data_IF_864972670331
#
_entry.id   IF_864972670331
#
_cell.length_a   1.000
_cell.length_b   1.000
_cell.length_c   1.000
_cell.angle_alpha   90.00
_cell.angle_beta   90.00
_cell.angle_gamma   90.00
#
_symmetry.space_group_name_H-M   'P 1'
#
loop_
_entity.id
_entity.type
_entity.pdbx_description
1 polymer ?
#
# COMPACT_ATOMS: atom_id res chain seq x y z
N UNK A 1 7.97 38.63 41.01
CA UNK A 1 9.16 37.68 40.22
C UNK A 1 8.42 37.77 38.29
N UNK A 2 8.55 38.68 37.63
CA UNK A 2 8.41 38.65 36.83
C UNK A 2 8.11 37.29 36.23
N UNK A 3 6.89 36.63 35.87
CA UNK A 3 7.10 35.53 34.76
C UNK A 3 7.54 35.79 33.26
N UNK A 4 8.16 34.99 32.69
CA UNK A 4 8.83 34.96 31.55
C UNK A 4 7.35 35.14 30.39
N UNK A 5 7.51 36.53 29.99
CA UNK A 5 6.21 37.02 28.90
C UNK A 5 6.61 35.58 27.63
N UNK A 6 4.94 35.20 26.72
CA UNK A 6 4.76 34.86 25.93
C UNK A 6 5.33 35.14 24.79
N UNK A 7 5.85 36.53 24.79
CA UNK A 7 6.61 37.03 23.78
C UNK A 7 8.28 36.10 23.51
N UNK A 8 8.69 36.34 24.47
CA UNK A 8 10.04 35.67 25.19
C UNK A 8 10.35 34.57 24.89
N UNK A 9 8.97 33.88 24.86
CA UNK A 9 9.32 32.33 24.69
C UNK A 9 9.08 32.10 23.54
N UNK A 10 8.38 32.56 22.37
CA UNK A 10 8.53 32.38 20.98
C UNK A 10 9.70 32.95 20.53
N UNK A 11 10.34 34.17 20.82
CA UNK A 11 11.94 34.51 20.39
C UNK A 11 12.70 33.56 20.36
N UNK A 12 12.85 32.72 21.58
CA UNK A 12 13.78 31.61 21.77
C UNK A 12 13.34 30.52 21.41
N UNK A 13 12.31 29.71 20.92
CA UNK A 13 11.77 29.00 19.97
C UNK A 13 12.06 28.92 18.75
N UNK A 14 12.33 30.43 18.14
CA UNK A 14 12.60 30.54 17.05
C UNK A 14 14.24 30.46 16.60
N UNK A 15 15.10 30.44 17.61
CA UNK A 15 16.42 30.17 17.59
C UNK A 15 16.82 28.65 17.21
N UNK A 16 15.76 27.94 17.91
CA UNK A 16 15.63 26.53 17.30
C UNK A 16 14.90 26.10 16.68
N UNK A 17 14.32 27.01 15.39
CA UNK A 17 13.71 26.49 14.08
C UNK A 17 15.08 25.46 13.13
N UNK A 18 16.10 25.95 13.19
CA UNK A 18 16.92 25.00 12.12
C UNK A 18 17.49 24.13 12.94
N UNK A 19 17.09 23.39 14.46
CA UNK A 19 17.68 22.52 14.78
C UNK A 19 16.75 21.34 14.93
N UNK A 20 15.50 21.84 15.35
CA UNK A 20 14.19 20.82 15.62
C UNK A 20 13.33 21.27 14.70
N UNK A 21 12.93 19.58 14.47
CA UNK A 21 11.34 19.38 13.64
C UNK A 21 10.20 20.03 14.34
N UNK A 22 10.02 20.80 13.74
CA UNK A 22 8.37 22.17 13.61
C UNK A 22 7.59 21.03 14.76
N UNK A 23 7.18 19.97 14.71
CA UNK A 23 6.06 18.95 15.25
C UNK A 23 6.91 19.44 16.77
N UNK A 24 8.07 19.36 17.07
CA UNK A 24 8.58 19.28 18.53
C UNK A 24 8.31 21.14 19.04
N UNK A 25 8.85 21.48 18.11
CA UNK A 25 8.92 23.30 18.40
C UNK A 25 7.14 23.82 18.94
N UNK A 26 6.28 23.20 18.01
CA UNK A 26 4.66 23.37 18.05
C UNK A 26 4.09 23.15 19.66
N UNK A 27 4.51 21.47 19.57
CA UNK A 27 4.07 20.92 21.02
C UNK A 27 5.19 21.23 22.62
N UNK A 28 6.16 21.60 22.50
CA UNK A 28 7.14 22.48 23.06
C UNK A 28 6.80 23.96 23.60
N UNK A 29 6.26 24.51 22.40
CA UNK A 29 5.43 25.95 22.56
C UNK A 29 3.86 25.98 23.56
N UNK A 30 3.00 25.20 23.48
CA UNK A 30 2.44 24.67 23.73
C UNK A 30 2.22 24.39 24.93
N UNK A 31 3.26 23.80 25.56
CA UNK A 31 3.65 23.25 27.31
C UNK A 31 3.93 23.80 28.15
N UNK A 32 5.15 24.78 27.26
CA UNK A 32 5.34 25.92 27.87
C UNK A 32 4.63 26.91 28.23
N UNK A 33 3.74 27.41 27.57
CA UNK A 33 2.66 28.49 27.58
C UNK A 33 1.84 27.93 28.58
N UNK A 34 1.63 26.39 28.66
CA UNK A 34 0.54 26.24 30.06
C UNK A 34 1.26 26.14 31.13
N UNK A 35 2.41 25.55 31.21
CA UNK A 35 3.35 25.71 32.62
C UNK A 35 3.39 27.20 32.78
N UNK A 36 3.99 28.13 32.21
CA UNK A 36 3.83 29.75 32.62
C UNK A 36 3.00 29.68 32.75
N UNK A 37 1.58 29.20 32.46
CA UNK A 37 0.41 29.94 32.89
C UNK A 37 0.02 29.49 34.83
N UNK A 38 0.62 28.34 34.82
CA UNK A 38 0.23 27.88 36.16
C UNK A 38 1.57 27.67 37.36
N UNK A 39 2.82 28.18 36.82
CA UNK A 39 3.55 28.07 37.54
C UNK A 39 4.37 29.20 36.92
N UNK A 40 5.11 30.49 37.48
CA UNK A 40 6.00 31.52 36.96
C UNK A 40 7.36 30.77 36.70
N UNK A 41 7.65 30.34 35.59
CA UNK A 41 9.31 30.24 35.13
C UNK A 41 10.12 31.10 34.91
N UNK A 42 11.15 31.10 35.74
CA UNK A 42 12.34 31.67 34.88
C UNK A 42 13.32 31.71 33.72
N UNK A 43 13.82 33.09 33.30
CA UNK A 43 14.39 33.21 32.12
C UNK A 43 15.56 31.47 32.17
N UNK A 44 16.15 31.53 33.30
CA UNK A 44 16.99 30.60 33.42
C UNK A 44 16.90 29.14 33.33
N UNK A 45 15.51 28.83 34.09
CA UNK A 45 14.70 27.39 33.84
C UNK A 45 14.29 27.30 32.49
N UNK A 46 13.89 28.23 32.22
CA UNK A 46 13.85 28.03 30.10
C UNK A 46 15.13 27.90 29.83
N UNK A 47 15.89 28.06 30.14
CA UNK A 47 17.05 27.90 28.97
C UNK A 47 17.42 26.40 29.51
N UNK A 48 17.51 26.58 30.63
CA UNK A 48 17.80 25.16 31.31
C UNK A 48 17.20 23.71 30.48
N UNK A 49 15.77 24.31 30.26
CA UNK A 49 14.68 23.27 29.32
C UNK A 49 15.01 22.92 27.98
N UNK A 50 15.27 24.22 27.21
CA UNK A 50 15.58 24.37 26.04
C UNK A 50 16.92 23.60 25.71
N UNK A 51 18.16 23.72 26.41
CA UNK A 51 19.13 23.25 26.28
C UNK A 51 18.87 21.33 26.58
N UNK A 52 18.17 20.88 27.51
CA UNK A 52 17.89 19.73 27.78
C UNK A 52 17.06 19.01 26.60
N UNK A 53 15.66 19.62 25.70
CA UNK A 53 15.45 19.49 25.05
C UNK A 53 16.25 18.75 24.12
N UNK A 54 17.44 19.80 23.62
CA UNK A 54 18.10 19.59 22.56
C UNK A 54 19.26 19.16 22.90
N UNK A 55 19.50 18.31 23.82
CA UNK A 55 20.50 17.54 24.36
C UNK A 55 19.66 16.04 24.26
N UNK A 56 18.86 15.79 24.48
CA UNK A 56 17.85 14.68 24.56
C UNK A 56 17.31 14.34 22.70
N UNK A 57 17.56 15.52 21.83
CA UNK A 57 17.11 15.48 20.61
C UNK A 57 18.24 14.87 19.89
N UNK A 58 19.75 15.26 20.17
CA UNK A 58 20.87 14.89 19.79
C UNK A 58 21.21 13.56 20.27
N UNK A 59 21.04 12.98 21.27
CA UNK A 59 20.68 11.67 21.85
C UNK A 59 20.15 10.88 20.94
N UNK A 60 19.37 11.35 20.68
CA UNK A 60 18.09 10.27 19.94
C UNK A 60 18.29 10.19 18.53
N UNK A 61 19.36 10.83 17.69
CA UNK A 61 19.82 10.45 16.60
C UNK A 61 20.18 9.10 16.22
N UNK A 62 20.35 8.30 15.26
CA UNK A 62 21.20 7.55 14.57
C UNK A 62 22.57 7.39 14.64
N UNK A 63 23.20 6.44 15.23
CA UNK A 63 24.54 6.64 14.68
C UNK A 63 25.35 6.30 13.41
N UNK A 64 26.12 7.08 13.04
CA UNK A 64 26.45 6.93 11.40
C UNK A 64 27.47 5.45 11.39
N UNK A 65 26.81 4.81 10.38
CA UNK A 65 27.35 3.41 10.22
C UNK A 65 26.51 2.01 10.98
N UNK A 66 25.12 2.47 11.78
CA UNK A 66 24.16 1.94 12.16
C UNK A 66 23.64 0.52 10.47
N UNK A 67 23.75 -0.26 10.90
CA UNK A 67 22.96 -1.26 9.66
C UNK A 67 21.76 -1.51 9.12
N UNK A 68 20.70 -0.22 8.96
CA UNK A 68 19.45 0.39 9.65
C UNK A 68 18.82 -0.83 8.54
N UNK A 69 19.22 -1.22 7.36
CA UNK A 69 18.75 -2.14 6.17
C UNK A 69 18.33 -3.57 7.15
N UNK A 70 19.48 -4.36 7.69
CA UNK A 70 19.32 -5.29 8.42
C UNK A 70 18.61 -5.07 9.33
N UNK A 71 18.58 -3.99 10.42
CA UNK A 71 17.82 -4.14 11.57
C UNK A 71 16.50 -3.90 11.03
N UNK A 72 16.29 -3.05 9.91
CA UNK A 72 14.57 -3.19 9.37
C UNK A 72 13.83 -4.49 8.92
N UNK A 73 15.04 -5.36 8.31
CA UNK A 73 13.96 -6.41 7.58
C UNK A 73 14.22 -7.58 8.80
N UNK A 74 14.75 -7.23 9.89
CA UNK A 74 14.94 -8.50 11.37
C UNK A 74 13.57 -7.55 11.80
N UNK A 75 12.84 -6.56 11.79
CA UNK A 75 11.97 -6.16 12.87
C UNK A 75 10.74 -6.22 12.09
N UNK A 76 10.71 -6.02 10.84
CA UNK A 76 9.53 -6.82 9.72
C UNK A 76 9.33 -8.10 9.62
N UNK A 77 9.99 -8.82 9.90
CA UNK A 77 10.20 -10.16 9.65
C UNK A 77 10.33 -10.81 10.96
N UNK A 78 10.60 -10.44 12.30
CA UNK A 78 10.27 -11.08 13.20
C UNK A 78 8.88 -11.62 13.73
N UNK A 79 8.07 -10.60 13.38
CA UNK A 79 6.77 -10.62 13.88
C UNK A 79 6.08 -11.40 12.65
N UNK A 80 6.45 -11.87 11.53
CA UNK A 80 6.04 -12.41 10.93
C UNK A 80 5.56 -14.37 11.28
N UNK A 81 7.09 -14.71 12.25
CA UNK A 81 6.90 -15.76 12.85
C UNK A 81 5.96 -16.66 14.12
N UNK A 82 5.61 -15.21 14.90
CA UNK A 82 4.62 -15.25 15.85
C UNK A 82 3.60 -14.64 15.57
N UNK A 83 3.34 -14.41 14.02
CA UNK A 83 1.58 -14.66 13.02
C UNK A 83 1.04 -15.42 13.21
N UNK A 84 1.00 -16.65 14.56
CA UNK A 84 0.11 -18.11 14.65
C UNK A 84 -1.57 -17.45 15.05
N UNK A 85 -2.18 -17.55 13.84
CA UNK A 85 -3.45 -17.62 14.00
C UNK A 85 -4.72 -17.46 15.10
N UNK A 86 -4.59 -15.98 14.77
CA UNK A 86 -5.56 -14.84 15.31
C UNK A 86 -6.45 -15.23 14.29
N UNK A 87 -7.38 -16.20 14.47
CA UNK A 87 -8.23 -16.63 13.40
C UNK A 87 -9.65 -15.50 13.66
N UNK A 88 -10.41 -15.04 12.72
CA UNK A 88 -11.61 -14.79 12.27
C UNK A 88 -13.19 -14.69 13.37
N UNK A 89 -12.68 -13.46 13.96
CA UNK A 89 -13.80 -12.85 15.38
C UNK A 89 -13.79 -11.36 15.03
N UNK A 90 -14.04 -10.62 14.11
CA UNK A 90 -14.36 -9.47 14.09
C UNK A 90 -15.90 -9.64 14.01
N UNK A 91 -16.73 -9.57 14.98
CA UNK A 91 -17.58 -9.13 14.84
C UNK A 91 -17.84 -7.61 14.80
N UNK A 92 -18.46 -7.41 13.47
CA UNK A 92 -19.25 -6.33 13.37
C UNK A 92 -19.19 -5.25 11.93
N UNK A 93 -18.23 -6.23 11.32
CA UNK A 93 -17.57 -5.49 9.41
C UNK A 93 -18.59 -6.96 8.80
N UNK A 94 -19.86 -6.52 8.08
CA UNK A 94 -20.42 -7.49 7.18
C UNK A 94 -19.67 -8.06 6.36
N UNK A 95 -18.79 -8.97 5.90
CA UNK A 95 -18.70 -9.90 5.06
C UNK A 95 -18.08 -9.17 3.62
N UNK A 96 -16.76 -8.95 3.91
CA UNK A 96 -15.97 -8.30 2.65
C UNK A 96 -14.32 -9.30 3.57
N UNK A 97 -14.13 -10.45 2.30
CA UNK A 97 -13.21 -11.42 3.20
C UNK A 97 -12.07 -10.81 2.60
N UNK A 98 -11.28 -10.25 3.55
CA UNK A 98 -10.09 -9.53 3.21
C UNK A 98 -8.97 -10.32 3.69
N UNK A 99 -7.44 -10.64 2.73
CA UNK A 99 -6.96 -11.16 3.09
C UNK A 99 -6.01 -10.77 4.32
N UNK A 100 -6.14 -11.22 5.21
CA UNK A 100 -5.43 -10.60 6.78
C UNK A 100 -4.09 -10.81 6.94
N UNK A 101 -3.23 -10.27 7.72
CA UNK A 101 -2.05 -10.97 8.51
C UNK A 101 -0.49 -11.09 7.66
N UNK A 102 -0.06 -11.78 7.78
CA UNK A 102 1.19 -12.41 7.05
C UNK A 102 1.11 -12.46 5.52
N UNK A 103 0.01 -13.42 4.81
CA UNK A 103 0.34 -12.88 3.89
C UNK A 103 -0.40 -11.86 2.37
N UNK A 104 -1.05 -11.11 3.25
CA UNK A 104 -0.80 -9.66 3.29
C UNK A 104 0.27 -8.78 2.49
N UNK A 105 1.23 -8.78 3.88
CA UNK A 105 1.93 -8.44 4.28
C UNK A 105 3.21 -8.98 3.00
N UNK A 106 3.17 -10.07 2.60
CA UNK A 106 3.67 -10.90 1.55
C UNK A 106 3.50 -9.86 0.23
N UNK A 107 1.72 -10.09 -0.11
CA UNK A 107 1.28 -9.33 -1.20
C UNK A 107 2.07 -8.10 -1.52
N UNK A 108 2.18 -7.19 -0.73
CA UNK A 108 2.44 -5.95 -0.88
C UNK A 108 4.40 -5.71 -1.19
N UNK A 109 4.96 -6.67 0.20
CA UNK A 109 6.37 -6.91 -0.48
C UNK A 109 6.78 -7.54 -1.94
N UNK A 110 5.99 -8.54 -2.19
CA UNK A 110 6.33 -9.03 -3.50
C UNK A 110 5.88 -8.18 -4.92
N UNK A 111 5.07 -7.09 -4.72
CA UNK A 111 4.55 -6.30 -5.73
C UNK A 111 3.85 -7.44 -6.49
N UNK A 112 2.35 -8.26 -5.57
CA UNK A 112 1.68 -8.79 -7.11
C UNK A 112 1.10 -7.78 -7.77
N UNK A 113 0.70 -8.07 -9.25
CA UNK A 113 0.05 -7.20 -10.12
C UNK A 113 -1.32 -7.23 -9.81
N UNK A 114 -2.23 -7.79 -9.08
CA UNK A 114 -3.51 -7.77 -8.30
C UNK A 114 -3.20 -8.42 -7.27
N UNK A 115 -4.04 -8.36 -5.96
CA UNK A 115 -3.80 -8.39 -4.82
C UNK A 115 -4.84 -9.61 -4.42
N UNK A 116 -4.96 -10.58 -3.84
CA UNK A 116 -6.38 -11.47 -3.91
C UNK A 116 -7.19 -11.60 -3.66
N UNK A 117 -7.72 -10.18 -3.20
CA UNK A 117 -9.24 -9.39 -1.94
C UNK A 117 -8.48 -8.07 -2.03
N UNK A 118 -8.97 -7.62 -3.56
CA UNK A 118 -8.74 -5.73 -3.72
C UNK A 118 -10.20 -5.19 -3.19
N UNK A 119 -10.05 -4.53 -2.45
CA UNK A 119 -10.54 -3.47 -2.18
C UNK A 119 -10.59 -1.86 -2.18
N UNK A 120 -11.82 -1.32 -2.33
CA UNK A 120 -11.67 0.19 -2.58
C UNK A 120 -12.30 0.79 -1.16
N UNK A 121 -12.50 1.85 -0.41
CA UNK A 121 -13.29 2.81 0.14
C UNK A 121 -13.27 4.25 -0.64
N UNK A 122 -14.30 4.31 -1.22
CA UNK A 122 -14.93 5.83 -1.71
C UNK A 122 -15.55 5.88 -1.17
N UNK A 123 -15.21 7.50 -0.97
CA UNK A 123 -15.27 8.73 0.05
C UNK A 123 -16.27 9.67 -1.32
N UNK A 124 -17.73 10.08 -0.56
CA UNK A 124 -18.45 10.83 -1.78
C UNK A 124 -18.16 12.24 -1.07
N UNK A 125 -18.29 13.21 -1.77
CA UNK A 125 -18.68 14.86 -1.44
C UNK A 125 -19.75 15.06 -0.45
N UNK A 126 -19.28 16.07 0.55
CA UNK A 126 -19.95 16.27 1.76
C UNK A 126 -21.04 16.41 1.60
N UNK A 127 -21.42 16.80 0.44
CA UNK A 127 -23.45 17.36 0.31
C UNK A 127 -23.97 16.12 0.23
N UNK A 128 -23.80 14.81 -0.53
CA UNK A 128 -23.82 13.66 -0.90
C UNK A 128 -24.07 12.32 0.25
N UNK A 129 -22.47 12.94 1.06
CA UNK A 129 -22.45 11.67 2.00
C UNK A 129 -23.14 11.82 2.82
N UNK A 130 -24.21 13.12 3.16
CA UNK A 130 -25.40 12.41 3.99
C UNK A 130 -26.60 11.77 3.74
N UNK A 131 -26.89 11.82 2.39
CA UNK A 131 -28.09 11.22 2.07
C UNK A 131 -28.02 10.11 1.48
N UNK A 132 -28.76 9.07 2.33
CA UNK A 132 -28.76 7.02 2.26
C UNK A 132 -29.46 6.97 0.48
N UNK A 133 -30.06 7.62 0.26
CA UNK A 133 -30.68 7.21 -0.83
C UNK A 133 -29.96 7.37 -2.53
N UNK A 134 -29.41 8.63 -2.53
CA UNK A 134 -28.31 9.07 -3.32
C UNK A 134 -27.24 8.05 -3.44
N UNK A 135 -26.85 7.76 -2.26
CA UNK A 135 -25.42 6.74 -2.24
C UNK A 135 -25.82 5.62 -2.28
N UNK A 136 -26.98 5.10 -2.08
CA UNK A 136 -27.44 3.53 -2.80
C UNK A 136 -27.31 3.82 -4.40
N UNK A 137 -27.82 5.21 -4.95
CA UNK A 137 -27.57 5.22 -6.22
C UNK A 137 -26.07 4.93 -7.29
N UNK A 138 -25.49 5.82 -6.30
CA UNK A 138 -24.12 5.47 -6.44
C UNK A 138 -23.34 4.56 -6.74
N UNK A 139 -23.66 3.84 -5.54
CA UNK A 139 -23.07 2.21 -4.93
C UNK A 139 -23.77 1.41 -5.98
N UNK A 140 -25.41 1.29 -6.74
CA UNK A 140 -25.44 0.46 -7.47
C UNK A 140 -25.06 0.65 -8.93
N UNK A 141 -24.58 2.34 -9.31
CA UNK A 141 -23.93 2.85 -10.54
C UNK A 141 -22.20 2.27 -10.38
N UNK A 142 -21.79 1.73 -9.48
CA UNK A 142 -20.24 1.75 -9.63
C UNK A 142 -20.46 -0.06 -9.69
N UNK A 143 -21.32 -0.48 -8.63
CA UNK A 143 -21.21 -2.02 -8.61
C UNK A 143 -21.70 -2.93 -10.07
N UNK A 144 -20.70 -3.46 -10.25
CA UNK A 144 -20.58 -4.37 -11.60
C UNK A 144 -21.79 -5.45 -11.55
N UNK A 145 -22.60 -5.23 -12.81
CA UNK A 145 -23.68 -6.40 -12.34
C UNK A 145 -22.99 -7.07 -13.93
N UNK A 146 -22.77 -8.74 -13.91
CA UNK A 146 -22.37 -9.42 -14.52
C UNK A 146 -24.57 -10.02 -15.27
N UNK A 147 -24.89 -10.63 -16.51
CA UNK A 147 -25.77 -11.52 -17.01
C UNK A 147 -25.33 -12.57 -15.61
N UNK A 148 -24.62 -13.35 -15.53
CA UNK A 148 -24.76 -14.30 -14.48
C UNK A 148 -25.56 -13.66 -13.37
N UNK A 149 -25.27 -12.61 -12.59
CA UNK A 149 -25.69 -12.59 -11.19
C UNK A 149 -27.47 -12.19 -11.59
N UNK A 150 -27.65 -11.90 -12.66
CA UNK A 150 -29.19 -11.80 -13.13
C UNK A 150 -30.30 -12.69 -13.51
N UNK A 151 -29.19 -14.33 -13.67
CA UNK A 151 -29.98 -15.35 -14.22
C UNK A 151 -30.17 -15.94 -13.69
N UNK A 152 -31.59 -16.51 -12.86
CA UNK A 152 -31.95 -18.00 -12.45
C UNK A 152 -30.93 -19.26 -12.73
N UNK A 153 -31.23 -19.58 -13.85
CA UNK A 153 -31.02 -20.46 -14.52
C UNK A 153 -30.69 -20.58 -16.03
N UNK A 154 -29.52 -20.81 -16.45
CA UNK A 154 -29.56 -21.10 -17.59
C UNK A 154 -29.55 -22.45 -18.47
N UNK A 155 -30.75 -22.71 -19.61
CA UNK A 155 -31.00 -24.26 -19.80
C UNK A 155 -30.76 -23.65 -21.09
N UNK A 156 -29.79 -25.49 -21.63
CA UNK A 156 -29.32 -25.48 -22.79
C UNK A 156 -30.68 -26.19 -23.56
N UNK A 157 -31.42 -25.76 -24.96
CA UNK A 157 -32.60 -26.83 -25.08
C UNK A 157 -32.21 -27.13 -26.36
N UNK A 158 -31.62 -28.40 -26.90
CA UNK A 158 -30.95 -28.41 -27.30
C UNK A 158 -32.43 -29.22 -29.06
N UNK A 159 -33.20 -29.40 -28.71
CA UNK A 159 -34.63 -29.61 -29.45
C UNK A 159 -34.84 -28.27 -30.09
N UNK A 160 -35.05 -27.17 -29.78
CA UNK A 160 -35.19 -26.05 -30.51
C UNK A 160 -34.07 -25.26 -30.81
N UNK A 161 -32.53 -25.90 -30.65
CA UNK A 161 -31.38 -24.85 -30.68
C UNK A 161 -31.01 -23.73 -30.52
N UNK A 162 -31.41 -23.71 -28.86
CA UNK A 162 -32.04 -21.86 -28.57
C UNK A 162 -31.51 -22.29 -26.54
N UNK A 163 -30.61 -21.05 -26.16
CA UNK A 163 -30.40 -20.90 -24.99
C UNK A 163 -31.63 -20.27 -24.27
N UNK A 164 -32.35 -20.46 -22.96
CA UNK A 164 -33.14 -19.72 -22.16
C UNK A 164 -32.17 -19.88 -20.82
N UNK A 165 -32.35 -17.98 -21.00
CA UNK A 165 -31.98 -17.62 -19.42
C UNK A 165 -33.21 -17.43 -18.60
N UNK A 166 -33.55 -17.76 -17.77
CA UNK A 166 -34.33 -17.36 -16.51
C UNK A 166 -34.31 -16.53 -15.92
N UNK A 167 -34.71 -15.30 -16.02
CA UNK A 167 -34.13 -13.88 -15.24
C UNK A 167 -34.99 -14.09 -13.87
N UNK A 168 -33.89 -13.15 -12.61
CA UNK A 168 -34.65 -13.25 -11.53
C UNK A 168 -35.23 -11.94 -11.04
N UNK A 169 -36.48 -12.07 -11.14
CA UNK A 169 -37.48 -10.92 -11.31
C UNK A 169 -36.80 -9.90 -9.48
N UNK A 170 -36.72 -10.57 -8.28
CA UNK A 170 -36.11 -9.60 -7.00
C UNK A 170 -34.94 -9.09 -7.27
N UNK A 171 -33.99 -9.83 -7.80
CA UNK A 171 -32.23 -9.25 -8.10
C UNK A 171 -32.26 -8.01 -9.29
N UNK A 172 -33.33 -7.85 -10.49
CA UNK A 172 -33.63 -6.66 -10.86
C UNK A 172 -33.95 -5.56 -10.81
N UNK A 173 -34.99 -6.07 -9.70
CA UNK A 173 -36.17 -4.85 -8.98
C UNK A 173 -34.43 -3.97 -8.02
N UNK A 174 -33.92 -4.87 -7.52
CA UNK A 174 -32.78 -4.51 -6.39
C UNK A 174 -31.52 -3.73 -7.38
N UNK A 175 -31.60 -4.15 -8.45
CA UNK A 175 -30.54 -3.26 -9.52
C UNK A 175 -30.33 -2.56 -9.84
N UNK A 176 -32.15 -2.71 -10.57
CA UNK A 176 -32.70 -1.21 -11.40
C UNK A 176 -32.03 -1.97 -12.43
N UNK A 177 -32.19 -2.49 -12.89
CA UNK A 177 -31.95 -3.57 -14.46
C UNK A 177 -33.22 -3.39 -15.14
N UNK A 178 -33.24 -2.73 -16.49
CA UNK A 178 -34.76 -3.03 -17.21
C UNK A 178 -34.24 -4.30 -18.25
N UNK A 179 -34.76 -5.66 -18.09
CA UNK A 179 -35.17 -6.80 -19.00
C UNK A 179 -34.66 -6.24 -20.69
N UNK A 180 -34.98 -5.32 -21.17
CA UNK A 180 -34.69 -4.65 -22.32
C UNK A 180 -33.37 -4.28 -22.60
N UNK A 181 -32.57 -3.59 -21.56
CA UNK A 181 -31.38 -3.25 -21.73
C UNK A 181 -30.30 -4.41 -21.82
N UNK A 182 -31.14 -5.30 -20.84
CA UNK A 182 -30.28 -6.87 -21.43
C UNK A 182 -30.05 -7.79 -22.31
N UNK A 183 -31.08 -7.16 -23.48
CA UNK A 183 -31.49 -7.71 -24.38
C UNK A 183 -30.88 -7.07 -25.35
N UNK A 184 -30.81 -5.35 -25.63
CA UNK A 184 -29.93 -4.75 -26.34
C UNK A 184 -28.52 -5.27 -26.11
N UNK A 185 -28.04 -5.46 -24.86
CA UNK A 185 -26.65 -5.19 -24.63
C UNK A 185 -25.95 -7.09 -25.18
N UNK A 186 -27.11 -7.99 -25.23
CA UNK A 186 -26.49 -9.00 -25.65
C UNK A 186 -26.71 -9.08 -27.20
N UNK A 187 -27.44 -8.57 -27.81
CA UNK A 187 -27.51 -8.30 -29.16
C UNK A 187 -26.30 -7.67 -29.68
N UNK A 188 -25.80 -6.33 -29.03
CA UNK A 188 -24.50 -5.79 -29.35
C UNK A 188 -23.36 -6.57 -29.28
N UNK A 189 -23.50 -7.33 -28.32
CA UNK A 189 -22.08 -8.08 -27.93
C UNK A 189 -21.85 -9.37 -28.76
N UNK A 190 -22.77 -9.75 -29.03
CA UNK A 190 -22.92 -11.52 -29.78
C UNK A 190 -23.10 -11.44 -31.50
N UNK A 191 -23.62 -10.49 -31.67
CA UNK A 191 -24.04 -9.84 -33.06
C UNK A 191 -25.47 -10.81 -33.65
N UNK A 192 -26.13 -11.10 -32.24
CA UNK A 192 -27.29 -11.93 -32.91
C UNK A 192 -28.71 -11.45 -33.25
N UNK A 193 -29.27 -11.70 -34.64
CA UNK A 193 -30.56 -10.82 -34.54
C UNK A 193 -31.80 -11.82 -33.95
N UNK A 194 -31.78 -12.91 -33.14
CA UNK A 194 -32.96 -13.31 -32.70
C UNK A 194 -32.20 -13.83 -31.18
N UNK A 195 -32.25 -12.49 -30.64
CA UNK A 195 -32.93 -12.73 -28.77
C UNK A 195 -34.40 -12.26 -28.65
N UNK A 196 -35.20 -13.48 -28.04
CA UNK A 196 -36.65 -12.89 -27.78
C UNK A 196 -36.85 -12.76 -26.42
N UNK A 197 -36.75 -11.63 -25.61
CA UNK A 197 -37.89 -11.75 -24.27
C UNK A 197 -39.38 -12.31 -24.10
N UNK A 198 -40.11 -13.11 -23.09
CA UNK A 198 -40.64 -13.65 -22.77
C UNK A 198 -40.83 -13.66 -21.79
N UNK A 199 -41.25 -12.48 -21.54
CA UNK A 199 -41.82 -11.98 -19.85
C UNK A 199 -40.61 -12.25 -19.08
N UNK A 200 -40.04 -13.06 -18.14
CA UNK A 200 -39.03 -13.64 -17.72
C UNK A 200 -38.51 -14.29 -18.19
N UNK A 201 -38.44 -14.96 -19.28
CA UNK A 201 -36.98 -15.54 -20.16
C UNK A 201 -36.15 -15.02 -21.22
N UNK A 202 -35.05 -15.04 -21.32
CA UNK A 202 -34.81 -14.60 -22.69
C UNK A 202 -34.45 -15.64 -23.54
N UNK A 203 -34.69 -15.93 -24.48
CA UNK A 203 -34.51 -16.79 -25.55
C UNK A 203 -33.37 -16.40 -26.49
N UNK A 204 -32.21 -17.04 -26.74
CA UNK A 204 -31.05 -17.02 -27.69
C UNK A 204 -31.23 -17.36 -28.52
N UNK A 205 -31.16 -17.45 -30.12
CA UNK A 205 -30.71 -18.38 -31.09
C UNK A 205 -29.22 -17.93 -31.90
N UNK A 206 -28.64 -18.72 -31.61
CA UNK A 206 -27.49 -18.63 -32.52
C UNK A 206 -27.79 -19.23 -34.16
N UNK A 207 -26.50 -18.78 -35.03
CA UNK A 207 -26.77 -18.95 -36.44
C UNK A 207 -25.89 -20.70 -36.91
N UNK A 208 -24.77 -20.84 -35.56
CA UNK A 208 -24.61 -22.20 -35.85
C UNK A 208 -24.77 -23.23 -34.95
N UNK A 209 -25.50 -23.62 -34.86
CA UNK A 209 -25.96 -25.07 -33.63
C UNK A 209 -25.47 -26.47 -33.57
N UNK A 210 -23.63 -25.43 -32.91
CA UNK A 210 -22.95 -27.61 -32.37
C UNK A 210 -23.03 -27.14 -31.17
N UNK A 211 -23.81 -28.24 -30.38
CA UNK A 211 -23.57 -28.69 -28.58
C UNK A 211 -22.20 -27.29 -28.40
N UNK A 212 -21.16 -27.47 -28.77
CA UNK A 212 -19.80 -27.00 -28.33
C UNK A 212 -19.79 -25.40 -28.42
N UNK A 213 -20.78 -24.89 -29.89
CA UNK A 213 -20.78 -23.48 -29.85
C UNK A 213 -22.08 -23.02 -29.14
N UNK A 214 -23.00 -23.83 -28.81
CA UNK A 214 -23.86 -23.49 -27.62
C UNK A 214 -23.08 -23.26 -26.15
N UNK A 215 -22.55 -24.22 -25.66
CA UNK A 215 -21.16 -23.93 -24.47
C UNK A 215 -20.54 -22.60 -24.62
N UNK A 216 -19.91 -22.50 -25.85
CA UNK A 216 -19.21 -21.35 -25.72
C UNK A 216 -19.50 -19.77 -26.03
N UNK A 217 -20.90 -19.92 -25.99
CA UNK A 217 -21.95 -18.91 -26.38
C UNK A 217 -22.51 -18.43 -24.96
N UNK A 218 -23.02 -20.30 -24.14
CA UNK A 218 -23.44 -19.90 -22.57
C UNK A 218 -21.86 -19.04 -21.70
N UNK A 219 -21.14 -19.36 -22.02
CA UNK A 219 -19.74 -19.17 -21.56
C UNK A 219 -19.26 -17.70 -21.97
N UNK A 220 -19.26 -17.01 -22.79
CA UNK A 220 -19.42 -15.71 -23.56
C UNK A 220 -20.83 -14.64 -22.72
N UNK A 221 -22.09 -15.34 -22.57
CA UNK A 221 -23.23 -14.52 -21.95
C UNK A 221 -23.08 -14.52 -20.38
N UNK A 222 -22.68 -15.73 -19.88
CA UNK A 222 -22.30 -14.95 -18.35
C UNK A 222 -21.41 -14.22 -17.89
N UNK A 223 -19.97 -14.02 -18.59
CA UNK A 223 -19.29 -12.62 -18.67
C UNK A 223 -19.84 -11.70 -19.77
N UNK A 224 -20.82 -11.43 -20.01
CA UNK A 224 -21.06 -10.00 -20.27
C UNK A 224 -21.36 -9.51 -19.10
N UNK A 225 -20.69 -7.86 -18.91
CA UNK A 225 -21.10 -6.99 -18.21
C UNK A 225 -22.10 -6.63 -18.59
N UNK A 226 -23.26 -5.86 -17.53
CA UNK A 226 -24.52 -5.30 -18.09
C UNK A 226 -24.25 -3.46 -16.93
N UNK A 227 -23.72 -3.10 -16.27
CA UNK A 227 -23.52 -1.97 -15.77
C UNK A 227 -22.94 -1.89 -14.83
N UNK A 228 -22.06 -1.13 -14.65
CA UNK A 228 -20.62 -0.80 -13.62
C UNK A 228 -19.51 -0.72 -14.31
N UNK A 229 -18.83 -0.64 -13.12
CA UNK A 229 -17.25 -0.26 -13.27
C UNK A 229 -16.97 -1.01 -13.23
N UNK A 230 -15.86 -2.15 -14.07
CA UNK A 230 -15.24 -2.83 -14.74
C UNK A 230 -14.14 -3.59 -13.76
N UNK A 231 -13.93 -4.32 -12.54
CA UNK A 231 -13.69 -5.42 -12.10
C UNK A 231 -14.09 -4.67 -10.24
N UNK A 232 -15.50 -4.14 -10.50
CA UNK A 232 -16.02 -3.72 -8.68
C UNK A 232 -17.29 -5.35 -8.79
N UNK A 233 -16.89 -6.31 -7.94
CA UNK A 233 -17.94 -7.24 -7.91
C UNK A 233 -18.97 -6.90 -7.19
N UNK A 234 -19.08 -6.28 -5.91
CA UNK A 234 -19.67 -5.84 -4.75
C UNK A 234 -19.15 -4.84 -3.80
N UNK A 235 -20.82 -4.11 -3.36
CA UNK A 235 -20.85 -2.65 -3.02
C UNK A 235 -21.18 -2.85 -1.72
N UNK A 236 -20.41 -2.08 -0.68
CA UNK A 236 -21.22 -2.15 0.76
C UNK A 236 -21.37 -0.76 1.14
N UNK A 237 -22.52 -0.35 1.61
CA UNK A 237 -22.34 1.00 2.07
C UNK A 237 -22.15 0.95 3.58
N UNK A 238 -21.56 1.39 4.42
CA UNK A 238 -21.74 1.67 5.69
C UNK A 238 -21.37 3.21 6.42
N UNK A 239 -22.21 3.29 7.40
CA UNK A 239 -22.17 5.40 7.77
C UNK A 239 -20.89 4.99 9.21
N UNK A 240 -20.18 5.78 8.93
CA UNK A 240 -18.76 6.16 9.25
C UNK A 240 -19.33 7.73 10.00
N UNK A 241 -19.49 7.80 11.63
CA UNK A 241 -19.98 8.94 12.13
C UNK A 241 -20.94 8.98 11.45
N UNK A 242 -20.68 10.67 11.16
CA UNK A 242 -22.21 11.24 9.91
C UNK A 242 -22.12 11.01 9.07
N UNK A 243 -21.04 10.28 7.97
CA UNK A 243 -20.95 9.94 6.62
C UNK A 243 -21.54 8.78 6.09
N UNK A 244 -21.67 8.89 4.95
CA UNK A 244 -21.92 7.13 4.67
C UNK A 244 -20.65 6.98 3.52
N UNK A 245 -20.16 6.17 3.51
CA UNK A 245 -19.02 5.33 3.13
C UNK A 245 -19.26 4.13 1.78
N UNK A 246 -18.85 4.25 0.79
CA UNK A 246 -19.03 3.22 -0.16
C UNK A 246 -17.93 2.13 -0.45
N UNK A 247 -17.69 0.74 0.60
CA UNK A 247 -16.86 0.05 0.55
C UNK A 247 -17.27 -1.05 -0.76
N UNK A 248 -15.96 -1.08 -1.58
CA UNK A 248 -16.43 -1.80 -2.38
C UNK A 248 -15.09 -3.29 -2.81
N UNK A 249 -15.82 -4.63 -3.37
CA UNK A 249 -15.08 -5.69 -3.55
C UNK A 249 -14.16 -5.77 -5.12
N UNK A 250 -13.55 -5.42 -5.47
CA UNK A 250 -12.55 -5.14 -6.51
C UNK A 250 -12.20 -3.77 -6.27
N UNK A 251 -11.15 -3.98 -7.53
CA UNK A 251 -10.20 -2.07 -7.15
C UNK A 251 -10.23 -1.69 -8.94
N UNK A 252 -10.85 -0.51 -8.99
CA UNK A 252 -10.71 0.49 -11.02
C UNK A 252 -11.20 1.85 -10.24
N UNK A 253 -9.54 2.10 -9.65
CA UNK A 253 -9.80 3.83 -9.11
C UNK A 253 -10.02 4.49 -10.25
N UNK A 254 -9.56 4.17 -11.65
CA UNK A 254 -9.04 5.11 -12.83
C UNK A 254 -10.55 5.53 -13.11
N UNK A 255 -11.62 4.78 -13.07
CA UNK A 255 -13.14 5.09 -13.57
C UNK A 255 -13.86 5.33 -12.52
N UNK A 256 -13.51 5.34 -10.80
CA UNK A 256 -14.17 5.59 -10.11
C UNK A 256 -13.77 7.11 -9.41
N UNK A 257 -12.41 7.54 -9.87
CA UNK A 257 -11.89 9.12 -10.09
C UNK A 257 -12.63 9.85 -10.85
N UNK A 258 -13.46 9.12 -12.22
CA UNK A 258 -14.17 10.04 -13.19
C UNK A 258 -15.46 10.73 -12.87
N UNK A 259 -15.88 9.82 -12.04
CA UNK A 259 -17.24 10.16 -11.29
C UNK A 259 -16.79 11.19 -10.63
N UNK A 260 -18.23 12.14 -10.71
CA UNK A 260 -17.97 13.95 -10.10
C UNK A 260 -18.20 13.92 -8.83
N UNK A 261 -19.49 12.68 -8.30
CA UNK A 261 -19.84 12.89 -7.20
C UNK A 261 -18.70 12.30 -6.39
N UNK A 262 -17.99 11.29 -6.39
CA UNK A 262 -16.79 10.77 -5.39
C UNK A 262 -15.47 12.11 -5.36
N UNK A 263 -15.21 11.88 -3.72
CA UNK A 263 -14.61 12.31 -3.78
C UNK A 263 -12.77 12.21 -3.91
N UNK A 264 -12.18 12.75 -4.94
CA UNK A 264 -11.27 12.14 -5.56
C UNK A 264 -9.98 12.19 -4.38
N UNK A 265 -10.07 13.09 -3.41
CA UNK A 265 -9.04 13.83 -2.48
C UNK A 265 -9.06 12.63 -1.01
N UNK A 266 -9.89 11.88 -1.09
CA UNK A 266 -10.26 10.89 0.11
C UNK A 266 -10.38 9.52 -0.10
N UNK A 267 -10.81 9.38 -1.63
CA UNK A 267 -10.74 7.86 -1.82
C UNK A 267 -9.33 6.84 -2.29
N UNK A 268 -9.19 5.50 -1.12
CA UNK A 268 -8.38 5.25 -0.91
C UNK A 268 -8.94 3.66 -1.91
N UNK A 269 -7.51 2.98 -2.42
CA UNK A 269 -7.46 1.32 -2.78
C UNK A 269 -6.42 0.70 -2.01
N UNK A 270 -6.55 -0.54 -2.06
CA UNK A 270 -5.27 -1.60 -1.44
C UNK A 270 -4.43 -1.91 -2.33
N UNK A 271 -5.05 -1.78 -3.79
CA UNK A 271 -4.30 -2.20 -4.74
C UNK A 271 -2.91 -1.13 -4.90
N UNK A 272 -2.05 -1.41 -4.79
CA UNK A 272 -0.86 -0.68 -4.90
C UNK A 272 -0.46 -0.61 -6.19
N UNK A 273 -0.34 -1.57 -7.46
CA UNK A 273 0.40 -1.07 -9.23
C UNK A 273 -0.89 -0.17 -9.32
N UNK A 274 -2.10 -0.33 -8.83
CA UNK A 274 -3.31 0.76 -9.63
C UNK A 274 -2.66 1.80 -9.41
N UNK A 275 -2.63 1.96 -8.06
CA UNK A 275 -2.20 3.31 -6.89
C UNK A 275 -1.37 3.98 -8.23
N UNK A 276 -0.13 2.85 -8.56
CA UNK A 276 1.01 4.20 -9.23
C UNK A 276 0.34 4.65 -10.46
N UNK A 277 -0.68 3.48 -11.09
CA UNK A 277 -0.52 4.06 -12.78
C UNK A 277 -1.63 5.05 -12.40
N UNK A 278 -2.29 5.31 -11.48
CA UNK A 278 -3.40 6.52 -11.63
C UNK A 278 -3.07 7.91 -11.00
N UNK A 279 -2.33 7.65 -9.61
CA UNK A 279 -1.35 8.66 -8.64
C UNK A 279 -0.38 8.91 -8.80
N UNK A 280 0.65 7.98 -9.38
CA UNK A 280 2.11 7.92 -9.69
C UNK A 280 2.50 7.40 -8.19
N UNK A 281 4.12 7.51 -7.98
CA UNK A 281 5.20 6.99 -7.44
C UNK A 281 5.05 7.11 -6.00
N UNK A 282 5.12 8.32 -5.80
CA UNK A 282 4.89 9.00 -4.34
C UNK A 282 3.49 8.60 -3.64
N UNK A 283 1.89 8.04 -4.48
CA UNK A 283 1.04 7.88 -3.84
C UNK A 283 1.12 6.68 -3.31
N UNK A 284 2.19 5.79 -4.31
CA UNK A 284 2.22 4.50 -4.16
C UNK A 284 3.28 3.51 -2.64
N UNK A 285 4.17 4.86 -2.72
CA UNK A 285 5.24 4.56 -1.74
C UNK A 285 4.46 5.38 -0.16
N UNK A 286 3.36 6.02 -0.27
CA UNK A 286 2.54 6.00 0.86
C UNK A 286 1.10 5.24 0.86
N UNK A 287 0.88 4.67 -0.33
CA UNK A 287 0.10 3.52 0.19
C UNK A 287 0.69 2.29 0.77
N UNK A 288 1.70 1.91 0.17
CA UNK A 288 3.12 0.97 0.58
C UNK A 288 2.86 1.32 2.50
N UNK A 289 3.14 2.23 2.82
CA UNK A 289 3.63 2.27 4.45
C UNK A 289 2.17 1.98 5.03
N UNK A 290 1.02 2.60 4.13
CA UNK A 290 -0.15 2.72 5.06
C UNK A 290 -0.95 1.28 5.57
N UNK A 291 -0.49 0.79 4.15
CA UNK A 291 -1.31 -0.71 3.99
C UNK A 291 -0.55 -1.81 4.98
N UNK A 292 1.10 -1.36 4.49
CA UNK A 292 1.99 -2.53 5.68
C UNK A 292 1.72 -2.13 7.34
N UNK A 293 1.38 -0.58 7.54
CA UNK A 293 1.26 -0.41 9.12
C UNK A 293 -0.19 -0.96 9.59
N UNK A 294 -1.08 -0.95 8.72
CA UNK A 294 -2.28 -1.79 9.12
C UNK A 294 -2.75 -2.96 9.14
N UNK A 295 -1.65 -3.59 8.31
CA UNK A 295 -2.35 -4.89 8.29
C UNK A 295 -0.69 -5.63 9.27
N UNK A 296 -0.24 -4.64 10.20
CA UNK A 296 0.50 -4.77 11.17
C UNK A 296 0.25 -4.75 12.51
N UNK A 297 -0.92 -3.33 12.80
CA UNK A 297 -2.03 -3.20 13.71
C UNK A 297 -3.08 -3.30 13.96
N UNK A 298 -3.62 -4.07 12.62
CA UNK A 298 -4.57 -4.95 12.58
C UNK A 298 -4.25 -6.47 13.61
N UNK A 299 -3.35 -6.59 13.66
CA UNK A 299 -2.22 -8.15 14.51
C UNK A 299 -2.36 -7.90 15.86
N UNK A 300 -2.34 -6.25 15.83
CA UNK A 300 -1.70 -6.25 17.69
C UNK A 300 -0.09 -5.85 17.29
N UNK A 301 0.72 -6.16 16.45
CA UNK A 301 1.99 -6.19 15.96
C UNK A 301 2.40 -4.54 16.39
N UNK A 302 2.91 -4.21 16.84
CA UNK A 302 4.12 -2.71 16.78
C UNK A 302 5.19 -2.65 16.48
N UNK A 303 5.62 -2.22 15.11
CA UNK A 303 7.02 -1.97 14.55
C UNK A 303 6.89 -0.73 14.18
N UNK A 304 8.12 -0.13 14.42
CA UNK A 304 8.37 1.38 14.48
C UNK A 304 8.00 1.92 12.30
N UNK A 305 7.31 2.53 12.10
CA UNK A 305 6.84 3.26 10.58
C UNK A 305 8.44 3.82 9.96
N UNK A 306 9.59 3.83 10.36
CA UNK A 306 10.88 3.97 9.91
C UNK A 306 10.98 2.66 9.11
N UNK A 307 11.25 1.67 9.65
CA UNK A 307 11.35 0.48 8.98
C UNK A 307 10.56 0.33 7.79
N UNK A 308 9.23 0.24 8.09
CA UNK A 308 8.56 0.13 7.14
C UNK A 308 8.87 1.58 5.71
N UNK A 309 9.27 2.91 6.15
CA UNK A 309 9.55 4.13 5.30
C UNK A 309 10.69 3.43 4.49
N UNK A 310 11.66 2.84 5.29
CA UNK A 310 13.01 2.53 4.55
C UNK A 310 12.66 1.69 3.48
N UNK A 311 11.80 0.59 3.64
CA UNK A 311 11.52 -0.35 2.57
C UNK A 311 10.57 -0.12 1.48
N UNK A 312 9.56 0.96 1.84
CA UNK A 312 8.99 1.55 1.17
C UNK A 312 9.52 2.33 -0.18
N UNK A 313 10.45 3.40 0.58
CA UNK A 313 11.99 3.81 -0.36
C UNK A 313 12.31 3.27 -0.80
N UNK A 314 13.23 1.75 -0.49
CA UNK A 314 13.72 0.94 -1.62
C UNK A 314 13.03 0.68 -2.95
N UNK A 315 11.98 -0.05 -2.29
CA UNK A 315 10.64 -0.57 -3.64
C UNK A 315 10.75 0.61 -4.76
N UNK A 316 10.83 2.00 -4.33
CA UNK A 316 10.04 2.90 -5.18
C UNK A 316 11.15 3.92 -5.45
N UNK A 317 12.69 3.30 -5.31
CA UNK A 317 13.36 4.27 -5.72
C UNK A 317 14.07 4.75 -7.37
N UNK A 318 13.57 3.67 -7.65
CA UNK A 318 13.74 3.46 -9.46
C UNK A 318 12.64 4.49 -9.94
N UNK A 319 11.99 4.96 -9.77
CA UNK A 319 10.65 5.73 -10.42
C UNK A 319 9.26 4.88 -10.82
N UNK A 320 9.71 3.21 -10.18
CA UNK A 320 8.68 2.17 -10.51
C UNK A 320 8.74 1.66 -9.17
N UNK A 321 7.40 0.77 -8.84
CA UNK A 321 7.35 0.16 -7.48
C UNK A 321 8.06 -1.58 -8.13
N UNK A 322 9.59 -1.67 -6.82
CA UNK A 322 9.58 -3.35 -7.76
C UNK A 322 9.69 -3.98 -6.17
N UNK A 323 9.60 -5.34 -6.52
CA UNK A 323 9.39 -6.52 -5.72
C UNK A 323 10.77 -6.72 -5.05
N UNK A 324 10.74 -6.84 -3.87
CA UNK A 324 12.23 -7.17 -3.30
C UNK A 324 12.56 -8.29 -3.31
N UNK A 325 12.19 -9.67 -3.80
CA UNK A 325 12.76 -10.74 -4.13
C UNK A 325 13.76 -10.73 -5.48
N UNK A 326 14.12 -11.80 -5.86
CA UNK A 326 14.48 -11.93 -7.15
C UNK A 326 14.60 -11.30 -8.70
N UNK A 327 13.08 -10.90 -8.80
CA UNK A 327 13.15 -10.28 -10.20
C UNK A 327 12.55 -8.76 -10.09
N UNK A 328 13.21 -7.64 -8.47
CA UNK A 328 13.20 -6.76 -8.37
C UNK A 328 14.55 -6.57 -7.77
N UNK A 329 14.29 -5.98 -6.65
CA UNK A 329 15.93 -5.27 -5.70
C UNK A 329 16.79 -6.15 -5.74
N UNK A 330 16.58 -7.43 -5.79
CA UNK A 330 17.56 -8.23 -5.15
C UNK A 330 18.23 -9.09 -6.13
N UNK A 331 17.76 -9.34 -7.55
CA UNK A 331 18.12 -9.65 -9.01
C UNK A 331 19.29 -8.54 -9.48
N UNK A 332 18.70 -7.40 -9.01
CA UNK A 332 19.34 -5.90 -10.06
C UNK A 332 20.20 -5.55 -8.77
N UNK A 333 20.85 -6.25 -7.91
CA UNK A 333 22.32 -5.63 -7.36
C UNK A 333 23.19 -6.19 -8.25
N UNK A 334 23.82 -4.67 -7.95
CA UNK A 334 25.31 -4.70 -9.13
C UNK A 334 26.34 -6.05 -8.63
N UNK A 335 26.29 -6.07 -7.56
CA UNK A 335 27.63 -7.57 -7.58
C UNK A 335 26.76 -8.71 -7.88
N UNK A 336 27.50 -10.04 -9.08
CA UNK A 336 27.28 -10.45 -9.36
C UNK A 336 27.59 -11.76 -8.28
N UNK A 337 28.45 -11.48 -7.18
CA UNK A 337 28.74 -12.20 -6.05
C UNK A 337 27.35 -12.69 -5.31
N UNK A 338 26.91 -11.11 -4.94
CA UNK A 338 25.84 -10.91 -4.28
C UNK A 338 24.35 -11.60 -4.56
N UNK A 339 24.37 -11.38 -5.85
CA UNK A 339 22.98 -12.16 -6.98
C UNK A 339 23.54 -13.99 -6.73
N UNK A 340 24.56 -14.01 -7.14
CA UNK A 340 24.89 -15.81 -7.22
C UNK A 340 24.29 -16.26 -5.96
N UNK A 341 24.64 -15.72 -4.84
CA UNK A 341 24.50 -15.98 -3.50
C UNK A 341 23.19 -16.15 -2.77
N UNK A 342 22.26 -15.36 -3.45
CA UNK A 342 21.13 -15.40 -2.72
C UNK A 342 20.00 -16.41 -3.91
N UNK A 343 19.72 -16.40 -5.41
CA UNK A 343 18.90 -17.41 -5.64
C UNK A 343 19.88 -17.59 -7.05
N UNK A 344 19.59 -18.89 -7.57
CA UNK A 344 20.07 -19.07 -9.29
C UNK A 344 21.34 -18.80 -9.45
N UNK A 345 22.28 -19.41 -8.15
CA UNK A 345 23.91 -19.48 -8.22
C UNK A 345 24.62 -19.50 -9.73
N UNK A 346 23.94 -20.54 -10.48
CA UNK A 346 24.84 -21.16 -11.97
C UNK A 346 24.17 -20.11 -12.84
N UNK A 347 23.30 -19.31 -13.34
CA UNK A 347 23.56 -18.42 -14.44
C UNK A 347 23.33 -17.34 -14.05
N UNK A 348 23.24 -16.80 -13.08
CA UNK A 348 24.01 -15.67 -13.05
C UNK A 348 26.17 -15.89 -12.74
N UNK A 349 26.80 -16.63 -12.13
CA UNK A 349 28.08 -16.96 -12.67
C UNK A 349 28.16 -17.18 -14.17
N UNK A 350 27.39 -17.88 -14.80
CA UNK A 350 27.74 -18.26 -16.40
C UNK A 350 27.32 -16.65 -17.02
N UNK A 351 26.40 -16.17 -16.94
CA UNK A 351 26.07 -14.52 -17.44
C UNK A 351 27.25 -13.56 -17.38
N UNK A 352 27.40 -13.64 -16.28
CA UNK A 352 28.68 -12.68 -15.89
C UNK A 352 29.65 -13.40 -16.52
N UNK A 353 30.29 -14.50 -16.23
CA UNK A 353 31.74 -15.09 -17.35
C UNK A 353 31.39 -14.51 -18.67
N UNK A 354 30.15 -14.96 -19.51
CA UNK A 354 29.78 -14.57 -20.38
C UNK A 354 30.10 -13.06 -21.08
N UNK A 355 29.41 -12.23 -19.80
CA UNK A 355 29.91 -10.84 -20.30
C UNK A 355 31.36 -10.19 -20.07
N UNK A 356 32.11 -10.98 -18.99
CA UNK A 356 33.06 -10.52 -18.39
C UNK A 356 32.67 -9.56 -17.61
N UNK A 357 31.92 -9.54 -16.26
CA UNK A 357 31.26 -8.42 -15.62
C UNK A 357 32.33 -8.46 -14.29
N UNK A 358 32.91 -7.34 -13.83
CA UNK A 358 33.83 -7.27 -12.56
C UNK A 358 32.95 -7.05 -11.42
N UNK A 359 33.54 -7.54 -10.29
CA UNK A 359 32.83 -7.12 -9.26
C UNK A 359 33.35 -6.08 -8.10
N UNK A 360 32.55 -4.95 -7.74
CA UNK A 360 33.42 -3.97 -6.96
C UNK A 360 33.67 -3.75 -6.04
N UNK A 361 32.95 -5.04 -5.48
CA UNK A 361 33.47 -5.80 -3.78
C UNK A 361 32.86 -4.33 -2.42
N UNK A 362 31.53 -3.66 -3.20
CA UNK A 362 31.13 -2.71 -2.60
C UNK A 362 30.27 -2.81 -1.36
N UNK A 363 29.39 -4.08 -1.24
CA UNK A 363 28.22 -4.65 -0.28
C UNK A 363 28.71 -5.62 0.77
N UNK A 364 27.87 -5.92 1.33
CA UNK A 364 28.24 -6.89 2.32
C UNK A 364 28.50 -8.15 2.08
N UNK A 365 27.54 -8.56 1.53
CA UNK A 365 27.87 -10.17 0.79
C UNK A 365 29.14 -10.16 0.23
N UNK A 366 29.39 -9.88 -1.12
CA UNK A 366 30.71 -9.93 -1.79
C UNK A 366 31.75 -10.01 -0.45
N UNK A 367 31.83 -9.27 0.49
CA UNK A 367 33.46 -9.05 1.41
C UNK A 367 33.19 -9.97 2.37
N UNK A 368 31.75 -10.40 2.86
CA UNK A 368 31.98 -11.90 3.58
C UNK A 368 32.41 -13.27 2.87
N UNK A 369 32.32 -13.08 1.57
CA UNK A 369 32.49 -14.39 0.65
C UNK A 369 33.79 -14.55 0.56
N UNK A 370 34.67 -13.21 0.48
CA UNK A 370 36.08 -12.82 0.18
C UNK A 370 36.95 -12.98 1.34
N UNK A 371 36.11 -12.15 2.12
CA UNK A 371 37.20 -13.07 3.87
C UNK A 371 37.85 -11.71 4.11
N UNK A 372 36.92 -10.49 3.09
CA UNK A 372 37.10 -8.87 3.48
C UNK A 372 36.57 -8.31 4.65
N UNK A 373 36.73 -6.73 5.50
CA UNK A 373 36.11 -6.65 6.41
C UNK A 373 34.99 -5.93 5.64
N UNK A 374 33.52 -5.91 6.14
CA UNK A 374 32.36 -5.10 5.61
C UNK A 374 32.35 -3.83 6.28
N UNK A 375 31.96 -3.02 5.23
CA UNK A 375 31.79 -1.36 5.09
C UNK A 375 30.65 -1.34 6.18
N UNK A 376 30.26 -1.68 6.69
CA UNK A 376 29.31 -1.45 8.01
C UNK A 376 29.93 -1.03 9.29
N UNK A 377 29.30 -0.64 10.27
CA UNK A 377 29.35 -0.58 11.49
C UNK A 377 31.08 0.07 11.63
N UNK A 378 31.74 -1.04 12.70
CA UNK A 378 32.90 -0.38 12.78
C UNK A 378 34.00 -0.55 11.81
N UNK A 379 33.91 -1.37 10.43
CA UNK A 379 34.08 -1.17 9.54
C UNK A 379 34.07 0.08 8.62
N UNK A 380 33.24 0.81 9.40
CA UNK A 380 33.43 2.38 8.23
C UNK A 380 34.37 3.10 8.97
N UNK A 381 35.09 2.96 9.84
CA UNK A 381 35.45 4.31 11.06
C UNK A 381 37.25 3.99 10.41
N UNK A 382 38.01 4.81 10.07
CA UNK A 382 39.17 5.09 9.56
C UNK A 382 39.70 5.78 10.52
N UNK A 383 40.87 4.83 11.17
CA UNK A 383 41.91 5.85 12.30
C UNK A 383 42.86 6.24 11.86
N UNK A 384 43.65 7.35 12.41
CA UNK A 384 45.24 7.96 11.92
C UNK A 384 45.21 8.21 13.18
N UNK A 385 46.30 7.94 13.85
CA UNK A 385 47.35 7.84 14.75
C UNK A 385 48.44 9.10 14.49
N UNK A 386 48.65 10.72 14.97
CA UNK A 386 49.90 10.88 15.11
C UNK A 386 51.17 9.82 16.15
N UNK A 387 52.08 9.67 15.42
CA UNK A 387 53.09 9.38 16.18
C UNK A 387 54.50 9.98 16.88
N UNK A 388 53.77 11.08 17.11
CA UNK A 388 54.52 12.07 17.95
C UNK A 388 54.77 11.31 19.70
N UNK A 389 55.14 10.14 19.45
CA UNK A 389 55.83 9.48 20.78
C UNK A 389 57.11 10.69 21.14
N UNK A 390 56.51 11.39 22.10
CA UNK A 390 57.99 12.23 22.88
C UNK A 390 59.06 11.89 23.10
N UNK A 391 60.00 11.98 21.93
CA UNK A 391 61.01 11.55 22.29
C UNK A 391 61.93 13.62 22.71
N UNK A 392 61.47 13.33 23.90
CA UNK A 392 61.61 15.16 24.88
C UNK A 392 61.75 15.41 26.26
N UNK A 393 62.76 14.72 26.42
CA UNK A 393 63.87 15.37 27.57
C UNK A 393 65.14 14.38 27.55
N UNK A 394 66.26 14.30 26.18
CA UNK A 394 67.28 14.66 26.38
C UNK A 394 67.86 15.95 26.31
N UNK A 395 67.92 16.39 27.69
CA UNK A 395 68.93 17.77 27.75
C UNK A 395 70.16 18.16 26.28
N UNK A 396 70.31 19.17 25.85
CA UNK A 396 71.63 19.45 25.19
C UNK A 396 72.74 20.10 26.66
N UNK A 397 72.89 18.88 27.58
CA UNK A 397 74.23 19.53 28.02
C UNK A 397 75.17 19.87 27.10
N UNK A 398 75.49 20.82 27.19
CA UNK A 398 76.85 21.68 27.29
C UNK A 398 78.20 20.61 27.39
N UNK A 399 78.93 20.51 25.97
CA UNK A 399 80.38 20.91 25.99
C UNK A 399 81.04 20.39 24.82
#
# INVERSE_FOLDING_TARGET
MAGVSTGTIKEKIRELEEILPASILEELERELVKVSKERSITHEKLNQILEEVKKAYFRSLVEPGEPVGIVAAQSIGEPGTQMTLRTFHYAGVAELNVTLGLPRLIEILDVRRTPTTPLMTVYLKKEIAKNRERVKEIAQRIEMTVVEDMVSQFEVDLINRQLVLSLNKVRLKQKGVKPEEIVKRIQEELQLEEVILDDSKIKVRPKEAGLGALRQLMAKIRGISLRGVKGISRVVVKKEGEEYVIYTEGSNLEEVLKMEEVDKRRTITNDIVEVERVLGIEAARRAIIDEAMKTLQEQGLEVDIRHIMLVADMMTCTGRIRQIGRHGISGEKPSFLARAAFETTVQHLLEASLRGEKDPLKGVIENVITGQTVPLGTGTVELVMGTEYGRGRRNPSSS
#
